data_IF_971302192269
#
_entry.id   IF_971302192269
#
_cell.length_a   1.000
_cell.length_b   1.000
_cell.length_c   1.000
_cell.angle_alpha   90.00
_cell.angle_beta   90.00
_cell.angle_gamma   90.00
#
_symmetry.space_group_name_H-M   'P 1'
#
loop_
_entity.id
_entity.type
_entity.pdbx_description
1 polymer ?
#
# COMPACT_ATOMS: atom_id res chain seq x y z
N UNK A 1 14.89 -14.03 9.38
CA UNK A 1 14.08 -12.85 10.08
C UNK A 1 12.64 -13.20 10.63
N UNK A 2 12.07 -13.19 12.03
CA UNK A 2 10.78 -12.98 11.65
C UNK A 2 9.78 -11.69 11.49
N UNK A 3 8.70 -11.07 11.42
CA UNK A 3 8.45 -9.74 11.53
C UNK A 3 8.26 -9.82 12.81
N UNK A 4 8.73 -8.52 13.11
CA UNK A 4 8.58 -7.41 14.26
C UNK A 4 7.92 -7.08 14.46
N UNK A 5 6.58 -6.83 15.65
CA UNK A 5 5.72 -5.63 16.06
C UNK A 5 6.32 -4.66 15.77
N UNK A 6 5.36 -3.61 15.38
CA UNK A 6 5.63 -2.03 15.18
C UNK A 6 4.01 -0.93 15.83
N UNK A 7 5.00 -0.26 16.64
CA UNK A 7 3.84 0.64 16.66
C UNK A 7 3.10 1.41 15.47
N UNK A 8 1.63 2.14 15.51
CA UNK A 8 1.10 2.59 14.77
C UNK A 8 1.22 3.66 14.79
N UNK A 9 2.53 4.60 14.83
CA UNK A 9 3.05 5.93 14.32
C UNK A 9 4.02 6.10 13.58
N UNK A 10 4.03 7.31 13.07
CA UNK A 10 5.00 7.69 11.66
C UNK A 10 6.47 7.30 12.04
N UNK A 11 7.23 6.10 11.29
CA UNK A 11 8.54 5.99 11.28
C UNK A 11 9.39 6.88 11.06
N UNK A 12 10.06 7.38 12.03
CA UNK A 12 10.98 8.58 11.89
C UNK A 12 12.08 7.90 11.43
N UNK A 13 12.62 7.04 11.43
CA UNK A 13 13.81 6.44 10.59
C UNK A 13 13.15 6.48 8.78
N UNK A 14 14.25 7.43 7.84
CA UNK A 14 13.58 7.76 6.98
C UNK A 14 13.70 6.33 5.99
N UNK A 15 15.13 5.72 5.79
CA UNK A 15 14.93 4.35 5.22
C UNK A 15 14.06 3.27 6.03
N UNK A 16 14.02 2.94 6.81
CA UNK A 16 12.72 2.17 7.62
C UNK A 16 11.28 2.31 7.00
N UNK A 17 11.03 3.77 6.92
CA UNK A 17 9.70 4.11 6.50
C UNK A 17 9.59 4.09 4.76
N UNK A 18 10.62 4.37 4.23
CA UNK A 18 11.09 3.63 2.54
C UNK A 18 10.37 2.49 2.57
N UNK A 19 11.60 1.59 2.86
CA UNK A 19 10.99 0.25 2.80
C UNK A 19 9.67 -0.34 3.11
N UNK A 20 9.35 0.19 4.18
CA UNK A 20 7.75 0.03 4.86
C UNK A 20 7.08 -0.12 3.89
N UNK A 21 6.87 1.38 3.47
CA UNK A 21 5.98 2.08 2.35
C UNK A 21 6.28 1.13 1.03
N UNK A 22 7.21 0.96 0.93
CA UNK A 22 7.08 0.11 -0.79
C UNK A 22 6.44 -1.55 -0.08
N UNK A 23 6.92 -1.78 0.72
CA UNK A 23 6.01 -3.17 1.18
C UNK A 23 4.75 -3.24 0.99
N UNK A 24 4.31 -1.91 2.12
CA UNK A 24 2.48 -1.90 2.54
C UNK A 24 2.17 -1.64 1.17
N UNK A 25 2.40 -0.72 0.32
CA UNK A 25 1.69 -0.17 -0.61
C UNK A 25 1.24 -1.25 -1.96
N UNK A 26 2.71 -2.54 -2.01
CA UNK A 26 2.11 -3.54 -2.77
C UNK A 26 0.89 -4.25 -2.21
N UNK A 27 0.90 -4.56 -0.97
CA UNK A 27 0.19 -5.48 -0.09
C UNK A 27 -0.95 -5.02 0.06
N UNK A 28 -1.57 -3.64 -0.34
CA UNK A 28 -2.24 -2.52 -0.21
C UNK A 28 -3.08 -2.93 -1.35
N UNK A 29 -2.26 -2.68 -2.64
CA UNK A 29 -2.09 -2.82 -3.87
C UNK A 29 -2.93 -4.49 -4.28
N UNK A 30 -2.19 -5.58 -4.22
CA UNK A 30 -3.04 -6.86 -3.89
C UNK A 30 -3.91 -6.68 -3.63
N UNK A 31 -4.39 -6.48 -1.93
CA UNK A 31 -6.07 -6.50 -1.78
C UNK A 31 -6.85 -5.58 -2.41
N UNK A 32 -6.61 -4.55 -2.83
CA UNK A 32 -7.75 -3.86 -3.66
C UNK A 32 -8.02 -4.73 -4.93
N UNK A 33 -6.95 -5.35 -5.61
CA UNK A 33 -7.21 -6.22 -6.50
C UNK A 33 -8.13 -7.65 -6.02
N UNK A 34 -7.81 -8.07 -5.68
CA UNK A 34 -8.41 -9.30 -4.75
C UNK A 34 -9.55 -9.03 -4.16
N UNK A 35 -9.91 -7.78 -3.71
CA UNK A 35 -11.30 -7.47 -3.47
C UNK A 35 -12.01 -7.20 -4.48
N UNK A 36 -11.33 -6.37 -5.52
CA UNK A 36 -11.91 -5.87 -7.24
C UNK A 36 -12.76 -7.42 -7.69
N UNK A 37 -12.02 -8.53 -7.74
CA UNK A 37 -11.85 -9.41 -8.69
C UNK A 37 -12.94 -10.54 -7.93
N UNK A 38 -12.64 -10.51 -6.10
CA UNK A 38 -13.18 -12.03 -5.47
C UNK A 38 -14.97 -11.17 -5.23
N UNK A 39 -14.92 -9.66 -5.35
CA UNK A 39 -16.49 -9.27 -5.06
C UNK A 39 -17.30 -8.86 -5.89
N UNK A 40 -16.89 -8.71 -7.14
CA UNK A 40 -17.23 -8.22 -8.80
C UNK A 40 -17.19 -6.40 -8.00
N UNK A 41 -16.30 -5.86 -7.21
CA UNK A 41 -16.46 -4.26 -6.56
C UNK A 41 -15.60 -3.21 -7.54
N UNK A 42 -16.27 -2.21 -8.15
CA UNK A 42 -15.22 -1.07 -8.11
C UNK A 42 -14.68 -0.74 -7.43
N UNK A 43 -12.72 -0.51 -7.36
CA UNK A 43 -12.32 -0.29 -6.46
C UNK A 43 -11.29 0.83 -6.79
N UNK A 44 -11.20 1.74 -6.04
CA UNK A 44 -9.96 2.93 -6.77
C UNK A 44 -9.01 3.14 -5.50
N UNK A 45 -8.23 3.76 -5.55
CA UNK A 45 -6.98 3.51 -4.39
C UNK A 45 -5.77 4.23 -5.81
N UNK A 46 -5.41 5.61 -4.74
CA UNK A 46 -4.66 6.44 -5.21
C UNK A 46 -3.97 7.01 -3.74
N UNK A 47 -2.04 6.84 -4.07
CA UNK A 47 -1.26 7.16 -3.58
C UNK A 47 -0.03 7.90 -3.55
N UNK A 48 0.36 8.84 -3.10
CA UNK A 48 1.36 9.99 -3.02
C UNK A 48 2.19 9.32 -2.11
N UNK A 49 3.85 9.43 -3.01
CA UNK A 49 4.89 9.18 -1.90
C UNK A 49 5.47 10.65 -1.30
N UNK A 50 5.71 10.33 -0.31
CA UNK A 50 6.68 11.70 0.23
C UNK A 50 7.49 12.37 -0.67
N UNK A 51 7.66 11.96 -1.66
CA UNK A 51 8.67 12.60 -3.51
C UNK A 51 7.24 13.03 -4.26
N UNK A 52 6.11 13.29 -3.84
CA UNK A 52 5.19 13.41 -5.05
C UNK A 52 5.26 12.28 -6.10
N UNK A 53 5.52 10.87 -6.28
CA UNK A 53 5.21 10.21 -7.10
C UNK A 53 3.98 9.61 -6.58
N UNK A 54 2.46 9.63 -7.93
CA UNK A 54 1.34 8.71 -7.80
C UNK A 54 1.92 6.81 -7.97
N UNK A 55 1.21 6.54 -7.01
CA UNK A 55 0.95 5.32 -7.54
C UNK A 55 -0.40 4.74 -7.37
N UNK A 56 -1.58 3.90 -8.24
CA UNK A 56 -2.56 3.71 -8.45
C UNK A 56 -3.31 2.61 -8.73
N UNK A 57 -4.38 2.31 -8.35
CA UNK A 57 -4.91 1.06 -8.94
C UNK A 57 -6.54 1.49 -9.43
N UNK A 58 -7.17 1.00 -10.13
CA UNK A 58 -8.33 1.15 -10.65
C UNK A 58 -8.79 0.00 -11.18
N UNK A 59 -9.44 -0.48 -11.16
CA UNK A 59 -10.88 -1.67 -11.77
C UNK A 59 -11.36 -0.78 -12.87
N UNK A 60 -11.91 -1.90 -13.74
CA UNK A 60 -13.01 -1.62 -14.73
C UNK A 60 -14.18 -2.81 -14.45
N UNK A 61 -15.17 -2.19 -14.13
CA UNK A 61 -16.59 -2.57 -14.27
C UNK A 61 -16.70 -3.45 -15.76
#
# INVERSE_FOLDING_TARGET
>A
MGRGRVEMKRIENKINRQVTFSKRRNGLLKKAYELSVLCDAEVALIIFSSRGKLYEFGSVG
#
